data_IF_822497146912
#
_entry.id   IF_822497146912
#
_cell.length_a   1.000
_cell.length_b   1.000
_cell.length_c   1.000
_cell.angle_alpha   90.00
_cell.angle_beta   90.00
_cell.angle_gamma   90.00
#
_symmetry.space_group_name_H-M   'P 1'
#
loop_
_entity.id
_entity.type
_entity.pdbx_description
1 polymer ?
#
# COMPACT_ATOMS: atom_id res chain seq x y z
N UNK A 1 2.36 22.00 0.25
CA UNK A 1 1.63 21.05 -0.80
C UNK A 1 0.55 22.33 -1.16
N UNK A 2 0.70 23.38 -0.58
CA UNK A 2 0.23 24.33 -1.99
C UNK A 2 1.42 25.97 -1.87
N UNK A 3 1.58 25.89 -2.75
CA UNK A 3 2.91 26.90 -3.44
C UNK A 3 2.41 27.42 -4.94
N UNK A 4 2.38 28.95 -5.08
CA UNK A 4 2.26 28.87 -6.87
C UNK A 4 1.20 28.58 -7.10
N UNK A 5 -0.25 28.19 -6.49
CA UNK A 5 -1.24 28.18 -7.39
C UNK A 5 -1.39 26.70 -7.60
N UNK A 6 -0.64 25.48 -7.84
CA UNK A 6 -0.45 24.20 -7.91
C UNK A 6 -0.70 23.38 -6.32
N UNK A 7 -1.73 23.19 -6.54
CA UNK A 7 -2.04 21.68 -5.30
C UNK A 7 -1.51 20.47 -6.26
N UNK A 8 -0.58 19.59 -5.40
CA UNK A 8 -0.06 18.47 -5.57
C UNK A 8 0.37 17.68 -4.24
N UNK A 9 0.51 16.08 -4.44
CA UNK A 9 0.74 15.56 -3.48
C UNK A 9 2.54 15.79 -3.11
N UNK A 10 2.98 16.05 -3.52
CA UNK A 10 4.51 16.53 -3.65
C UNK A 10 5.09 17.78 -3.39
N UNK A 11 5.70 18.23 -2.50
CA UNK A 11 6.25 19.38 -2.31
C UNK A 11 6.95 19.64 -3.38
N UNK A 12 7.87 20.79 -3.55
CA UNK A 12 8.69 21.27 -4.37
C UNK A 12 10.42 20.85 -4.22
N UNK A 13 10.60 20.52 -2.95
CA UNK A 13 11.40 19.52 -2.25
C UNK A 13 11.16 18.09 -3.11
N UNK A 14 10.35 17.58 -3.77
CA UNK A 14 10.16 16.74 -4.35
C UNK A 14 10.07 15.35 -2.95
N UNK A 15 9.52 15.75 -2.41
CA UNK A 15 9.31 15.08 -1.25
C UNK A 15 7.76 14.53 -1.09
N UNK A 16 6.72 13.14 -1.54
CA UNK A 16 5.35 13.23 -0.80
C UNK A 16 4.88 13.42 0.06
N UNK A 17 3.98 13.98 0.28
CA UNK A 17 3.02 13.34 1.44
C UNK A 17 2.25 12.31 1.99
N UNK A 18 3.15 11.18 1.24
CA UNK A 18 3.32 9.56 2.12
C UNK A 18 4.41 9.55 2.80
N UNK A 19 5.75 10.12 2.08
CA UNK A 19 7.00 10.00 2.67
C UNK A 19 7.03 10.76 3.72
N UNK A 20 6.07 12.31 3.84
CA UNK A 20 6.33 12.86 5.40
C UNK A 20 5.20 12.29 6.08
N UNK A 21 4.24 11.77 5.52
CA UNK A 21 3.13 11.49 6.79
C UNK A 21 4.31 9.48 7.61
N UNK A 22 4.89 9.26 6.56
CA UNK A 22 5.88 8.04 7.28
C UNK A 22 7.52 8.35 7.61
N UNK A 23 8.14 9.44 7.51
CA UNK A 23 8.48 10.96 8.13
C UNK A 23 8.63 10.93 9.11
N UNK A 24 7.29 11.46 9.53
CA UNK A 24 6.53 11.67 10.94
C UNK A 24 6.14 10.84 11.52
N UNK A 25 6.42 9.35 11.44
CA UNK A 25 6.37 7.75 12.11
C UNK A 25 5.13 7.65 12.41
N UNK A 26 4.04 7.81 11.04
CA UNK A 26 2.76 7.28 11.22
C UNK A 26 2.65 6.31 9.61
N UNK A 27 2.34 5.33 10.00
CA UNK A 27 2.04 3.72 9.49
C UNK A 27 0.53 3.58 9.46
N UNK A 28 0.39 3.79 7.87
CA UNK A 28 -1.00 3.42 7.98
C UNK A 28 -0.95 2.44 6.38
N UNK A 29 -2.83 1.62 6.60
CA UNK A 29 -3.19 0.73 5.24
C UNK A 29 -3.02 2.06 4.68
N UNK A 30 -4.23 3.19 4.21
CA UNK A 30 -4.49 4.13 3.20
C UNK A 30 -4.71 5.45 3.66
N UNK A 31 -4.47 6.30 2.84
CA UNK A 31 -4.56 7.92 3.36
C UNK A 31 -5.57 8.66 1.95
N UNK A 32 -6.71 9.25 2.83
CA UNK A 32 -6.98 10.41 1.77
C UNK A 32 -6.94 11.53 1.80
N UNK A 33 -6.85 12.56 0.66
CA UNK A 33 -6.32 13.43 0.53
C UNK A 33 -7.34 14.71 0.34
N UNK A 34 -7.60 15.77 0.96
CA UNK A 34 -8.34 16.81 0.39
C UNK A 34 -7.37 18.23 0.04
N UNK A 35 -7.20 18.60 -0.87
CA UNK A 35 -5.93 19.72 -1.26
C UNK A 35 -6.93 20.66 -1.36
N UNK A 36 -7.14 21.95 -1.15
CA UNK A 36 -8.34 22.95 -1.82
C UNK A 36 -7.65 23.95 -1.11
N UNK A 37 -8.10 24.89 -2.74
CA UNK A 37 -8.07 26.18 -1.98
C UNK A 37 -9.14 26.79 -2.26
N UNK A 38 -9.39 28.01 -1.86
CA UNK A 38 -10.79 29.47 -1.54
C UNK A 38 -11.73 29.44 -0.40
N UNK A 39 -11.87 27.76 0.17
CA UNK A 39 -13.02 28.17 1.30
C UNK A 39 -11.97 28.74 2.44
N UNK A 40 -12.92 29.79 2.86
CA UNK A 40 -13.11 30.80 3.74
C UNK A 40 -12.72 30.36 5.19
N UNK A 41 -13.46 29.38 5.57
CA UNK A 41 -13.72 29.01 6.69
C UNK A 41 -13.81 27.38 7.17
N UNK A 42 -13.41 27.20 8.34
CA UNK A 42 -13.66 25.37 8.22
C UNK A 42 -14.84 25.15 8.15
N UNK A 43 -16.29 25.67 8.00
CA UNK A 43 -17.22 25.22 7.26
C UNK A 43 -17.39 24.76 6.26
N UNK A 44 -17.11 26.30 5.45
CA UNK A 44 -17.03 26.53 4.41
C UNK A 44 -15.85 25.26 3.41
N UNK A 45 -15.07 24.98 4.21
CA UNK A 45 -14.43 24.07 4.01
C UNK A 45 -14.80 22.60 3.81
N UNK A 46 -15.40 22.22 5.18
CA UNK A 46 -16.36 20.70 5.40
C UNK A 46 -17.28 20.91 4.59
N UNK A 47 -17.87 21.98 3.65
CA UNK A 47 -18.75 22.05 2.81
C UNK A 47 -18.15 21.52 1.18
N UNK A 48 -17.04 21.77 1.20
CA UNK A 48 -16.69 21.60 0.13
C UNK A 48 -16.47 20.17 0.11
N UNK A 49 -15.69 19.63 1.00
CA UNK A 49 -15.15 18.19 0.97
C UNK A 49 -16.53 17.30 1.04
N UNK A 50 -18.14 17.75 1.33
CA UNK A 50 -19.10 17.41 1.17
C UNK A 50 -19.43 17.21 -0.02
N UNK A 51 -19.20 18.37 -0.89
CA UNK A 51 -19.72 18.99 -2.50
C UNK A 51 -19.36 18.19 -3.87
N UNK A 52 -18.61 17.22 -3.09
CA UNK A 52 -18.05 16.41 -5.12
C UNK A 52 -18.17 15.29 -4.71
N UNK A 53 -18.70 13.93 -5.43
CA UNK A 53 -18.96 12.38 -5.03
C UNK A 53 -17.55 12.01 -4.72
N UNK A 54 -16.55 11.96 -5.30
CA UNK A 54 -15.17 11.61 -4.66
C UNK A 54 -14.56 12.49 -3.49
N UNK A 55 -14.78 13.74 -2.82
CA UNK A 55 -13.89 13.81 -1.88
C UNK A 55 -14.82 13.41 -0.58
N UNK A 56 -16.52 13.19 -1.22
CA UNK A 56 -17.43 13.27 0.02
C UNK A 56 -17.11 11.55 0.20
N UNK A 57 -17.07 10.77 -0.90
CA UNK A 57 -16.66 9.29 0.12
C UNK A 57 -15.28 9.29 0.65
N UNK A 58 -14.41 9.92 0.65
CA UNK A 58 -13.03 10.24 1.70
C UNK A 58 -13.52 10.66 2.94
N UNK A 59 -14.78 11.50 2.63
CA UNK A 59 -14.90 11.86 3.97
C UNK A 59 -15.87 11.12 4.88
N UNK A 60 -16.04 10.45 3.88
CA UNK A 60 -17.74 9.58 4.79
C UNK A 60 -16.86 7.60 4.47
N UNK A 61 -15.91 7.89 4.20
CA UNK A 61 -15.48 6.07 4.54
C UNK A 61 -14.94 6.12 5.89
N UNK A 62 -15.75 5.14 6.43
CA UNK A 62 -15.58 4.67 7.85
C UNK A 62 -13.82 4.02 8.14
N UNK A 63 -13.60 3.31 6.82
CA UNK A 63 -11.92 2.81 6.65
C UNK A 63 -11.17 4.09 7.66
N UNK A 64 -11.06 5.36 7.52
CA UNK A 64 -10.32 6.52 7.73
C UNK A 64 -11.01 6.67 9.26
N UNK A 65 -10.21 6.63 9.94
CA UNK A 65 -10.46 7.15 11.84
C UNK A 65 -9.17 8.06 12.59
N UNK A 66 -8.63 8.63 11.85
CA UNK A 66 -7.53 9.81 11.99
C UNK A 66 -7.68 10.64 11.00
N UNK A 67 -7.53 11.88 11.68
CA UNK A 67 -7.78 13.48 10.47
C UNK A 67 -6.54 14.05 10.97
N UNK A 68 -5.50 14.90 10.14
CA UNK A 68 -5.23 15.89 10.47
C UNK A 68 -5.87 16.89 9.37
N UNK A 69 -5.45 18.47 10.04
CA UNK A 69 -5.67 19.59 9.08
C UNK A 69 -4.85 20.24 8.86
N UNK A 70 -4.23 21.11 7.75
CA UNK A 70 -3.52 22.35 7.86
C UNK A 70 -4.46 23.41 6.70
N UNK A 71 -4.10 23.95 7.58
CA UNK A 71 -4.37 26.12 6.44
C UNK A 71 -2.84 26.39 6.30
N UNK A 72 -2.85 27.18 5.02
CA UNK A 72 -1.60 28.15 4.87
C UNK A 72 -2.67 29.25 4.20
N UNK A 73 -1.89 30.66 4.44
CA UNK A 73 -1.92 31.32 3.38
C UNK A 73 -0.63 32.01 2.28
N UNK A 74 -1.07 31.84 0.91
CA UNK A 74 0.26 32.31 0.43
C UNK A 74 -0.74 32.41 -0.99
N UNK A 75 -0.98 33.74 -0.91
CA UNK A 75 -1.45 34.96 -1.50
C UNK A 75 -3.45 34.23 -1.81
N UNK A 76 -3.91 33.09 -1.68
CA UNK A 76 -5.11 32.05 -1.53
C UNK A 76 -4.73 32.03 0.10
N UNK A 77 -5.93 31.01 0.34
CA UNK A 77 -5.93 30.28 1.33
C UNK A 77 -6.23 29.02 1.07
N UNK A 78 -5.18 28.15 1.44
CA UNK A 78 -5.20 26.90 1.36
C UNK A 78 -5.78 25.77 2.44
N UNK A 79 -6.54 24.76 2.13
CA UNK A 79 -6.63 24.01 3.17
C UNK A 79 -5.73 22.14 2.78
N UNK A 80 -6.13 21.44 4.01
CA UNK A 80 -5.35 20.62 3.52
C UNK A 80 -5.66 19.58 4.60
N UNK A 81 -6.38 18.33 4.16
CA UNK A 81 -6.97 17.43 4.98
C UNK A 81 -6.22 16.35 4.72
N UNK A 82 -5.85 15.92 5.49
CA UNK A 82 -5.41 14.04 5.62
C UNK A 82 -6.29 13.30 6.37
N UNK A 83 -7.07 11.98 5.18
CA UNK A 83 -7.64 11.37 6.38
C UNK A 83 -7.10 9.77 6.00
N UNK A 84 -6.68 9.15 7.15
CA UNK A 84 -5.82 8.32 7.55
C UNK A 84 -6.46 6.54 8.10
N UNK A 85 -6.17 5.63 7.78
CA UNK A 85 -6.46 4.00 8.62
C UNK A 85 -5.10 3.99 8.74
N UNK A 86 -4.59 3.76 10.48
CA UNK A 86 -3.25 3.70 11.22
C UNK A 86 -3.29 2.41 10.30
N UNK A 87 -2.00 1.76 10.30
CA UNK A 87 -1.32 0.63 10.17
C UNK A 87 -1.29 -0.44 11.27
N UNK A 88 -2.09 -1.21 12.13
CA UNK A 88 -1.66 -1.74 12.99
C UNK A 88 -1.70 -3.09 12.70
N UNK A 89 -1.23 -4.10 13.62
CA UNK A 89 -0.49 -5.06 13.74
C UNK A 89 -2.67 -6.14 12.99
N UNK A 90 -3.20 -5.45 13.46
CA UNK A 90 -4.71 -6.49 12.84
C UNK A 90 -4.73 -5.89 11.70
N UNK A 91 -4.53 -4.29 11.61
CA UNK A 91 -5.33 -3.98 10.25
C UNK A 91 -4.24 -4.63 9.13
N UNK A 92 -2.94 -4.46 9.27
CA UNK A 92 -2.34 -5.79 8.72
C UNK A 92 -2.36 -6.93 8.55
N UNK A 93 -2.64 -8.16 9.17
CA UNK A 93 -3.33 -9.35 9.56
C UNK A 93 -4.10 -9.61 8.54
N UNK A 94 -5.41 -8.50 8.14
CA UNK A 94 -6.63 -8.24 7.57
C UNK A 94 -6.29 -8.32 6.22
N UNK A 95 -5.40 -7.01 5.97
CA UNK A 95 -5.01 -7.10 4.65
C UNK A 95 -4.39 -7.81 3.78
N UNK A 96 -3.37 -8.24 4.75
CA UNK A 96 -2.69 -9.52 3.88
C UNK A 96 -4.06 -10.84 4.07
N UNK A 97 -4.93 -11.11 4.83
CA UNK A 97 -5.50 -12.37 4.89
C UNK A 97 -6.82 -11.92 3.86
N UNK A 98 -6.96 -10.72 3.34
CA UNK A 98 -7.82 -10.76 2.27
C UNK A 98 -7.16 -10.65 0.46
N UNK A 99 -5.72 -10.52 0.62
CA UNK A 99 -5.14 -10.86 -0.77
C UNK A 99 -4.97 -12.29 -0.67
N UNK A 100 -4.73 -12.88 0.55
CA UNK A 100 -4.74 -14.71 0.56
C UNK A 100 -6.03 -15.19 0.35
N UNK A 101 -7.05 -14.59 0.31
CA UNK A 101 -8.47 -14.82 -0.12
C UNK A 101 -8.98 -14.71 -1.64
N UNK A 102 -8.70 -13.24 -2.55
CA UNK A 102 -8.56 -12.61 -3.23
C UNK A 102 -8.00 -13.85 -4.33
N UNK A 103 -6.55 -13.89 -3.96
CA UNK A 103 -5.49 -14.86 -4.53
C UNK A 103 -5.93 -16.12 -4.92
N UNK A 104 -6.71 -17.01 -3.83
CA UNK A 104 -6.91 -18.09 -3.61
C UNK A 104 -8.24 -18.52 -4.05
N UNK A 105 -9.43 -16.73 -5.09
CA UNK A 105 -10.29 -17.43 -5.76
C UNK A 105 -9.67 -17.12 -6.79
N UNK A 106 -8.70 -16.68 -7.29
CA UNK A 106 -8.09 -16.65 -8.55
C UNK A 106 -7.79 -18.03 -8.92
N UNK A 107 -6.75 -18.90 -7.99
CA UNK A 107 -6.60 -20.06 -8.51
C UNK A 107 -8.09 -21.07 -8.15
N UNK A 108 -8.80 -21.10 -7.61
CA UNK A 108 -9.98 -21.64 -7.16
C UNK A 108 -10.63 -21.59 -9.06
N UNK A 109 -10.77 -20.68 -9.85
CA UNK A 109 -11.47 -20.37 -11.02
C UNK A 109 -10.36 -21.35 -11.83
N UNK A 110 -9.14 -21.03 -11.76
CA UNK A 110 -8.18 -22.04 -12.51
C UNK A 110 -8.34 -23.56 -11.92
N UNK A 111 -8.69 -24.02 -11.61
CA UNK A 111 -8.86 -25.20 -10.76
C UNK A 111 -7.76 -25.95 -9.96
N UNK A 112 -6.85 -24.74 -9.29
CA UNK A 112 -6.31 -25.26 -8.70
C UNK A 112 -6.30 -25.28 -6.95
N UNK A 113 -5.53 -25.87 -6.37
CA UNK A 113 -5.93 -25.89 -4.31
C UNK A 113 -5.47 -24.49 -4.38
N UNK A 114 -5.59 -24.22 -2.87
CA UNK A 114 -6.02 -22.88 -2.37
C UNK A 114 -4.06 -22.94 -2.01
N UNK A 115 -3.76 -22.05 -1.59
CA UNK A 115 -2.42 -21.39 -1.50
C UNK A 115 -2.97 -21.61 0.25
N UNK A 116 -1.57 -21.78 1.12
CA UNK A 116 -2.11 -21.89 2.92
C UNK A 116 -1.09 -20.73 3.15
N UNK A 117 -1.47 -19.84 4.17
CA UNK A 117 -0.87 -18.78 4.82
C UNK A 117 0.72 -19.62 5.47
N UNK A 118 1.76 -18.75 4.91
CA UNK A 118 2.81 -18.95 5.68
C UNK A 118 3.58 -17.91 6.62
N UNK A 119 3.61 -18.19 7.89
CA UNK A 119 4.10 -16.92 8.90
C UNK A 119 5.77 -16.44 8.51
N UNK A 120 5.89 -17.43 7.84
CA UNK A 120 7.99 -17.32 7.51
C UNK A 120 7.90 -16.79 6.49
N UNK A 121 7.43 -17.05 5.26
CA UNK A 121 7.06 -16.27 4.03
C UNK A 121 6.61 -14.74 4.12
N UNK A 122 5.52 -14.59 5.33
CA UNK A 122 4.98 -13.66 5.66
C UNK A 122 5.78 -12.65 5.95
N UNK A 123 6.68 -12.63 6.96
CA UNK A 123 7.80 -11.79 7.60
C UNK A 123 8.89 -11.58 6.71
N UNK A 124 9.38 -12.64 5.95
CA UNK A 124 9.84 -11.97 4.54
C UNK A 124 9.55 -11.06 3.62
N UNK A 125 8.36 -11.45 3.09
CA UNK A 125 7.72 -10.08 2.62
C UNK A 125 7.23 -9.00 3.13
N UNK A 126 6.99 -8.87 4.12
CA UNK A 126 6.71 -7.89 5.51
C UNK A 126 7.93 -7.03 5.11
N UNK A 127 8.95 -7.50 5.73
CA UNK A 127 10.67 -6.75 5.51
C UNK A 127 10.72 -6.30 4.46
N UNK A 128 10.63 -7.06 3.28
CA UNK A 128 10.85 -6.27 1.75
C UNK A 128 10.17 -5.14 1.23
N UNK A 129 8.50 -5.14 1.47
CA UNK A 129 8.17 -3.98 1.52
C UNK A 129 8.60 -3.08 2.87
N UNK A 130 8.73 -3.02 3.57
CA UNK A 130 9.56 -2.12 4.81
C UNK A 130 10.74 -1.78 4.12
N UNK A 131 11.41 -2.41 3.18
CA UNK A 131 13.31 -2.11 2.76
C UNK A 131 12.57 -1.30 2.03
N UNK A 132 11.79 -1.88 0.66
CA UNK A 132 11.62 -0.79 -0.59
C UNK A 132 11.17 0.40 0.02
N UNK A 133 10.62 0.82 1.05
CA UNK A 133 10.16 2.06 1.35
C UNK A 133 11.36 2.50 2.13
N UNK A 134 11.97 1.98 3.08
CA UNK A 134 12.97 3.01 3.63
C UNK A 134 14.25 3.01 3.20
N UNK A 135 14.73 2.15 1.46
CA UNK A 135 15.77 2.46 1.27
C UNK A 135 15.93 3.00 -0.65
N UNK A 136 14.11 3.69 -0.77
CA UNK A 136 13.88 4.17 -1.75
C UNK A 136 13.84 3.14 -2.95
N UNK A 137 13.59 2.50 -3.09
CA UNK A 137 13.56 0.99 -4.40
C UNK A 137 12.61 0.30 -4.75
N UNK A 138 12.32 -0.25 -5.97
CA UNK A 138 11.32 -0.96 -6.32
C UNK A 138 11.89 -1.81 -6.98
N UNK A 139 12.64 -3.24 -6.58
CA UNK A 139 12.78 -4.53 -7.19
C UNK A 139 12.65 -5.65 -6.30
N UNK A 140 12.76 -6.86 -7.14
CA UNK A 140 12.53 -7.95 -6.49
C UNK A 140 14.21 -8.25 -5.67
N UNK A 141 15.06 -7.86 -6.45
CA UNK A 141 16.84 -7.70 -5.97
C UNK A 141 16.76 -6.61 -4.73
N UNK A 142 17.15 -6.81 -3.43
CA UNK A 142 17.54 -6.03 -2.83
C UNK A 142 18.91 -5.59 -2.34
N UNK A 143 19.37 -4.32 -2.38
CA UNK A 143 20.20 -2.70 -2.57
C UNK A 143 21.84 -4.12 -2.29
N UNK A 144 21.65 -4.93 -1.33
CA UNK A 144 22.56 -5.45 -0.43
C UNK A 144 22.88 -6.81 -1.36
N UNK A 145 21.57 -7.04 -2.37
CA UNK A 145 21.97 -8.39 -3.53
C UNK A 145 20.93 -9.38 -2.44
N UNK A 146 20.29 -9.58 -1.82
CA UNK A 146 19.66 -10.57 -1.50
C UNK A 146 18.25 -10.54 -2.25
N UNK A 147 17.68 -11.96 -2.86
CA UNK A 147 16.76 -12.29 -3.54
C UNK A 147 15.92 -12.53 -2.83
N UNK A 148 14.19 -12.96 -3.25
CA UNK A 148 13.25 -13.46 -2.54
C UNK A 148 13.15 -15.01 -1.85
N UNK A 149 14.55 -15.60 -2.23
CA UNK A 149 14.76 -16.94 -1.50
C UNK A 149 15.64 -16.91 -0.25
N UNK A 150 16.79 -16.07 -0.56
CA UNK A 150 17.46 -15.56 0.46
C UNK A 150 16.63 -14.87 1.66
N UNK A 151 16.06 -13.74 1.31
CA UNK A 151 15.15 -13.62 2.14
C UNK A 151 14.21 -14.26 3.23
N UNK A 152 13.48 -15.48 2.71
CA UNK A 152 12.61 -16.26 2.84
C UNK A 152 13.62 -17.09 3.70
N UNK A 153 14.73 -18.09 3.56
CA UNK A 153 15.78 -18.41 4.59
C UNK A 153 16.21 -17.39 5.62
N UNK A 154 16.83 -16.28 5.27
CA UNK A 154 16.64 -15.83 6.34
C UNK A 154 15.53 -15.61 7.86
N UNK A 155 14.36 -15.46 7.08
CA UNK A 155 13.04 -15.49 8.06
C UNK A 155 12.95 -17.55 8.47
N UNK A 156 13.49 -18.27 8.20
CA UNK A 156 13.95 -19.28 8.49
C UNK A 156 13.25 -20.64 7.76
N UNK A 157 12.70 -19.97 6.71
CA UNK A 157 11.63 -20.87 5.48
C UNK A 157 12.55 -22.15 4.78
N UNK A 158 11.97 -23.40 4.70
CA UNK A 158 12.11 -24.59 4.70
C UNK A 158 11.81 -24.81 2.72
N UNK A 159 11.25 -23.91 2.18
CA UNK A 159 10.52 -23.67 0.78
C UNK A 159 11.49 -24.31 0.26
N UNK A 160 11.34 -25.26 -1.06
CA UNK A 160 12.35 -25.50 -1.89
C UNK A 160 12.31 -24.56 -3.23
N UNK A 161 10.72 -24.30 -3.29
CA UNK A 161 10.94 -23.23 -4.53
C UNK A 161 10.22 -21.79 -3.87
N UNK A 162 10.85 -20.69 -4.24
CA UNK A 162 10.11 -19.62 -3.63
C UNK A 162 9.62 -18.67 -5.10
N UNK A 163 8.93 -18.21 -5.42
CA UNK A 163 8.35 -17.04 -5.95
C UNK A 163 7.86 -16.25 -5.60
N UNK A 164 8.00 -14.22 -6.12
CA UNK A 164 7.52 -13.16 -5.47
C UNK A 164 6.72 -12.52 -6.43
N UNK A 165 5.62 -11.59 -6.12
CA UNK A 165 4.98 -10.90 -6.53
C UNK A 165 5.29 -9.28 -6.15
N UNK A 166 5.67 -8.71 -6.57
CA UNK A 166 5.48 -7.17 -6.00
C UNK A 166 4.97 -6.32 -6.56
N UNK A 167 4.13 -5.62 -5.98
CA UNK A 167 3.35 -4.13 -6.87
C UNK A 167 3.30 -2.80 -5.94
N UNK A 168 3.09 -1.67 -6.05
CA UNK A 168 3.31 -0.20 -5.74
C UNK A 168 2.19 1.05 -6.66
N UNK A 169 1.41 1.30 -5.59
CA UNK A 169 0.47 2.37 -5.90
C UNK A 169 -0.91 2.05 -5.77
N UNK A 170 -1.19 0.44 -5.44
CA UNK A 170 -2.45 0.06 -5.40
C UNK A 170 -2.96 0.30 -4.40
N UNK A 171 -4.56 0.63 -3.87
CA UNK A 171 -4.91 1.20 -2.45
C UNK A 171 -5.86 -0.02 -1.91
N UNK A 172 -5.92 -1.17 -2.54
CA UNK A 172 -6.65 -1.93 -1.42
C UNK A 172 -6.27 -3.39 -1.87
N UNK A 173 -6.70 -4.11 -1.49
CA UNK A 173 -6.18 -5.67 -1.63
C UNK A 173 -6.89 -6.35 -3.19
N UNK A 174 -7.99 -5.79 -3.73
CA UNK A 174 -8.63 -6.03 -4.74
C UNK A 174 -8.10 -5.68 -5.87
N UNK A 175 -7.43 -4.25 -5.46
CA UNK A 175 -6.50 -3.48 -6.69
C UNK A 175 -5.36 -4.27 -7.09
N UNK A 176 -4.68 -4.71 -5.97
CA UNK A 176 -3.22 -4.79 -6.12
C UNK A 176 -3.58 -6.66 -6.79
N UNK A 177 -4.61 -7.53 -6.41
CA UNK A 177 -4.84 -8.57 -7.00
C UNK A 177 -4.99 -8.89 -8.11
N UNK A 178 -5.82 -8.14 -8.80
CA UNK A 178 -6.30 -7.46 -10.29
C UNK A 178 -4.88 -7.14 -10.95
N UNK A 179 -4.00 -6.21 -10.59
CA UNK A 179 -3.07 -5.50 -10.97
C UNK A 179 -1.78 -7.21 -11.37
N UNK A 180 -1.87 -7.75 -9.87
CA UNK A 180 -0.89 -9.20 -10.16
C UNK A 180 -1.03 -9.81 -11.73
N UNK A 181 -2.95 -10.17 -11.83
CA UNK A 181 -3.74 -11.44 -12.52
C UNK A 181 -3.55 -10.45 -14.14
N UNK A 182 -3.94 -9.05 -14.25
CA UNK A 182 -3.62 -8.67 -15.48
C UNK A 182 -1.95 -8.70 -16.05
N UNK A 183 -1.02 -9.19 -15.54
CA UNK A 183 0.40 -9.19 -15.39
C UNK A 183 0.88 -10.48 -15.92
N UNK A 184 1.24 -11.12 -16.76
CA UNK A 184 1.46 -12.11 -17.46
C UNK A 184 2.43 -12.70 -16.40
N UNK A 185 3.35 -12.07 -16.16
CA UNK A 185 4.42 -12.82 -15.22
C UNK A 185 4.36 -12.74 -13.85
N UNK A 186 3.24 -11.90 -13.10
CA UNK A 186 2.73 -11.81 -11.87
C UNK A 186 1.32 -13.25 -11.65
N UNK A 187 0.83 -13.64 -12.79
CA UNK A 187 -0.11 -14.22 -12.83
C UNK A 187 0.30 -15.41 -12.85
N UNK A 188 1.75 -15.38 -13.43
CA UNK A 188 2.01 -16.94 -14.08
C UNK A 188 2.22 -17.50 -12.73
N UNK A 189 3.31 -17.02 -11.40
CA UNK A 189 3.08 -17.11 -10.26
C UNK A 189 2.09 -17.38 -9.29
N UNK A 190 1.18 -16.53 -9.64
CA UNK A 190 -0.44 -16.74 -8.71
C UNK A 190 -0.76 -18.63 -9.29
N UNK A 191 -0.69 -18.44 -10.65
CA UNK A 191 -1.44 -20.41 -11.17
C UNK A 191 -0.25 -21.34 -11.07
N UNK A 192 1.25 -21.04 -10.37
CA UNK A 192 2.21 -22.05 -10.58
C UNK A 192 1.06 -23.34 -9.81
N UNK A 193 1.59 -24.19 -10.10
CA UNK A 193 0.53 -25.57 -9.69
C UNK A 193 1.76 -25.86 -8.01
N UNK A 194 3.20 -25.85 -8.44
CA UNK A 194 3.85 -26.27 -7.39
C UNK A 194 3.76 -25.67 -6.21
N UNK A 195 3.23 -24.31 -6.34
CA UNK A 195 3.14 -23.55 -4.89
C UNK A 195 1.90 -23.49 -4.07
N UNK A 196 2.03 -24.41 -3.00
CA UNK A 196 0.83 -24.66 -2.15
C UNK A 196 1.08 -23.37 -0.76
N UNK A 197 2.04 -22.61 -0.24
CA UNK A 197 1.92 -21.84 0.33
C UNK A 197 2.40 -20.05 0.23
N UNK A 198 2.01 -19.10 0.90
CA UNK A 198 1.84 -18.17 1.12
C UNK A 198 2.18 -17.24 1.34
N UNK A 199 3.06 -15.84 1.74
CA UNK A 199 3.22 -15.24 2.50
C UNK A 199 2.24 -13.72 1.77
N UNK A 200 2.12 -12.59 2.19
CA UNK A 200 2.13 -11.26 2.01
C UNK A 200 2.37 -10.64 2.94
N UNK A 201 2.79 -8.89 2.57
CA UNK A 201 3.86 -8.13 2.95
C UNK A 201 3.04 -6.52 2.15
N UNK A 202 2.90 -5.87 3.32
CA UNK A 202 2.29 -4.62 3.00
C UNK A 202 2.93 -3.28 4.01
N UNK A 203 3.16 -2.16 3.12
CA UNK A 203 3.60 -1.45 3.78
C UNK A 203 2.81 0.26 3.66
N UNK A 204 2.46 0.93 3.71
CA UNK A 204 2.62 2.45 3.64
C UNK A 204 3.33 3.26 3.58
N UNK A 205 3.89 4.33 2.60
CA UNK A 205 4.97 5.03 2.26
C UNK A 205 5.62 5.04 1.09
N UNK A 206 6.86 5.78 1.12
CA UNK A 206 7.79 5.68 -0.57
C UNK A 206 6.74 7.10 -1.49
N UNK A 207 7.60 7.02 -2.37
CA UNK A 207 6.72 7.49 -3.12
C UNK A 207 5.67 7.31 -4.23
N UNK A 208 5.48 6.20 -4.51
CA UNK A 208 4.12 5.23 -4.66
C UNK A 208 3.33 5.37 -3.94
N UNK A 209 3.38 5.46 -2.92
CA UNK A 209 2.45 5.69 -1.10
C UNK A 209 2.37 3.98 -0.70
N UNK A 210 1.92 3.20 -1.02
CA UNK A 210 1.93 1.76 -1.02
C UNK A 210 2.99 0.74 -1.65
N UNK A 211 3.32 0.18 -0.63
CA UNK A 211 4.00 -1.36 -1.43
C UNK A 211 3.34 -3.12 -0.67
N UNK A 212 3.49 -3.87 -2.13
CA UNK A 212 2.83 -4.94 -2.05
C UNK A 212 4.15 -6.24 -2.39
N UNK A 213 3.84 -7.07 -1.91
CA UNK A 213 4.60 -8.52 -1.64
C UNK A 213 4.02 -10.06 -1.42
N UNK A 214 3.55 -10.49 -2.56
CA UNK A 214 3.66 -12.23 -2.39
C UNK A 214 4.61 -12.49 -2.36
N UNK A 215 4.83 -13.54 -1.38
CA UNK A 215 6.21 -14.86 -1.46
C UNK A 215 5.46 -15.97 -1.67
N UNK A 216 5.71 -16.76 -2.79
CA UNK A 216 4.67 -18.38 -2.80
C UNK A 216 6.37 -19.07 -2.27
N UNK A 217 5.52 -20.34 -1.88
CA UNK A 217 6.65 -21.66 -1.34
C UNK A 217 5.51 -22.57 -1.89
N UNK A 218 6.86 -24.06 -2.05
CA UNK A 218 6.59 -24.67 -2.90
C UNK A 218 7.47 -26.10 -1.77
#
# INVERSE_FOLDING_TARGET
MADAGRLGAEGRDGVSVHQRITGAGYAYVTVGEHLVSGPRSPAEFVEYCLGSGRSRRILLDPAFRHAALARADAGDRYWTALWAAPLTPDALSRTAAEVVALTNAERGRAGLPPLAMDPLLTVAAQAHCADMVARDFYDHTSPDGSRPWDRAAAAGSRRRTIGENIACGQRSPAEVVDGWMNSPGHRANILKREFGHIGVGFTGGGRAGTYWTQLFGG
#
